data_IF_042523618939
#
_entry.id   IF_042523618939
#
_cell.length_a   1.000
_cell.length_b   1.000
_cell.length_c   1.000
_cell.angle_alpha   90.00
_cell.angle_beta   90.00
_cell.angle_gamma   90.00
#
_symmetry.space_group_name_H-M   'P 1'
#
loop_
_entity.id
_entity.type
_entity.pdbx_description
1 polymer ?
#
# COMPACT_ATOMS: atom_id res chain seq x y z
N UNK A 1 1.66 9.62 -24.62
CA UNK A 1 1.24 9.62 -26.09
C UNK A 1 0.37 8.41 -25.62
N UNK A 2 -0.67 8.11 -25.28
CA UNK A 2 -1.13 6.92 -24.84
C UNK A 2 -2.72 6.94 -25.83
N UNK A 3 -3.11 8.26 -25.59
CA UNK A 3 -4.77 8.43 -25.63
C UNK A 3 -5.27 7.88 -26.57
N UNK A 4 -4.99 7.38 -27.79
CA UNK A 4 -5.62 7.55 -29.03
C UNK A 4 -5.62 5.72 -29.16
N UNK A 5 -4.48 4.96 -28.89
CA UNK A 5 -4.65 3.55 -28.44
C UNK A 5 -5.31 3.02 -27.28
N UNK A 6 -5.46 3.59 -26.22
CA UNK A 6 -6.52 3.64 -25.10
C UNK A 6 -8.18 3.52 -25.59
N UNK A 7 -8.12 4.52 -26.43
CA UNK A 7 -9.32 4.93 -26.79
C UNK A 7 -9.83 3.80 -27.81
N UNK A 8 -9.25 3.23 -28.48
CA UNK A 8 -9.35 2.64 -29.73
C UNK A 8 -9.74 0.98 -29.14
N UNK A 9 -9.17 0.86 -27.84
CA UNK A 9 -8.98 -0.49 -27.11
C UNK A 9 -10.44 -0.29 -26.07
N UNK A 10 -11.10 0.83 -25.86
CA UNK A 10 -12.41 1.37 -24.81
C UNK A 10 -13.48 0.82 -25.91
N UNK A 11 -12.93 1.56 -27.50
CA UNK A 11 -14.43 0.84 -28.25
C UNK A 11 -14.65 -0.66 -29.30
N UNK A 12 -13.08 -1.06 -28.95
CA UNK A 12 -13.05 -2.94 -29.26
C UNK A 12 -13.85 -3.61 -28.08
N UNK A 13 -14.08 -3.07 -26.91
CA UNK A 13 -14.96 -3.68 -25.95
C UNK A 13 -13.62 -4.71 -25.15
N UNK A 14 -12.33 -4.31 -24.81
CA UNK A 14 -11.47 -4.46 -23.88
C UNK A 14 -11.68 -4.08 -22.69
N UNK A 15 -11.34 -4.54 -21.91
CA UNK A 15 -10.92 -4.74 -20.22
C UNK A 15 -9.97 -3.87 -19.80
N UNK A 16 -10.15 -2.87 -19.45
CA UNK A 16 -8.95 -1.91 -19.14
C UNK A 16 -8.21 -1.76 -17.36
N UNK A 17 -7.02 -2.56 -17.46
CA UNK A 17 -6.46 -2.88 -16.03
C UNK A 17 -5.61 -1.82 -15.58
N UNK A 18 -5.72 -1.14 -14.11
CA UNK A 18 -4.69 -0.31 -13.71
C UNK A 18 -4.09 -1.23 -12.56
N UNK A 19 -2.90 -1.17 -12.88
CA UNK A 19 -1.91 -1.65 -11.70
C UNK A 19 -1.27 -0.14 -10.95
N UNK A 20 -1.41 0.39 -9.39
CA UNK A 20 -1.30 0.91 -9.00
C UNK A 20 -0.53 0.82 -7.66
N UNK A 21 0.27 1.60 -7.44
CA UNK A 21 0.93 1.41 -5.63
C UNK A 21 1.04 2.57 -5.55
N UNK A 22 0.89 2.61 -4.27
CA UNK A 22 0.57 3.85 -3.08
C UNK A 22 2.05 3.69 -1.94
N UNK A 23 2.66 4.76 -1.66
CA UNK A 23 3.36 5.14 -0.47
C UNK A 23 2.81 6.12 0.56
N UNK A 24 2.41 5.83 1.22
CA UNK A 24 2.54 7.03 2.76
C UNK A 24 3.23 6.97 3.88
N UNK A 25 4.09 7.89 3.68
CA UNK A 25 4.83 7.93 5.10
C UNK A 25 4.41 8.62 6.78
N UNK A 26 4.23 8.08 6.98
CA UNK A 26 3.99 8.98 8.78
C UNK A 26 5.27 8.91 9.39
N UNK A 27 4.83 9.98 10.39
CA UNK A 27 5.65 9.90 11.48
C UNK A 27 5.02 10.36 12.96
N UNK A 28 5.78 10.30 13.63
CA UNK A 28 5.47 10.46 15.17
C UNK A 28 4.93 9.00 15.93
N UNK A 29 5.58 9.29 17.18
CA UNK A 29 5.01 8.34 18.18
C UNK A 29 3.73 7.52 18.67
N UNK A 30 2.20 8.94 17.70
CA UNK A 30 1.17 7.74 18.01
C UNK A 30 1.19 6.87 16.32
N UNK A 31 1.82 6.84 15.90
CA UNK A 31 1.61 5.56 14.46
C UNK A 31 1.78 3.93 14.94
N UNK A 32 2.31 4.16 16.17
CA UNK A 32 2.49 2.45 16.33
C UNK A 32 0.85 1.98 16.24
N UNK A 33 0.15 2.35 16.68
CA UNK A 33 -1.71 0.89 16.40
C UNK A 33 -1.48 0.79 15.07
N UNK A 34 -1.26 1.62 14.23
CA UNK A 34 -1.55 0.90 12.49
C UNK A 34 -0.14 0.00 12.36
N UNK A 35 0.92 -0.08 13.30
CA UNK A 35 1.18 -1.64 13.00
C UNK A 35 0.71 -2.58 13.18
N UNK A 36 -0.18 -2.56 14.70
CA UNK A 36 -1.01 -3.95 14.59
C UNK A 36 -2.17 -4.23 13.55
N UNK A 37 -2.81 -3.09 13.22
CA UNK A 37 -3.59 -3.10 11.90
C UNK A 37 -2.95 -4.14 10.75
N UNK A 38 -1.79 -3.22 10.23
CA UNK A 38 -0.78 -3.59 9.32
C UNK A 38 -0.53 -5.34 10.07
N UNK A 39 -0.26 -5.64 10.83
CA UNK A 39 0.42 -7.05 11.05
C UNK A 39 -0.86 -7.90 10.97
N UNK A 40 -1.93 -7.71 11.37
CA UNK A 40 -3.30 -8.42 11.97
C UNK A 40 -3.62 -8.78 9.85
N UNK A 41 -3.89 -7.63 9.01
CA UNK A 41 -4.08 -7.47 7.45
C UNK A 41 -2.87 -8.39 7.07
N UNK A 42 -1.69 -8.37 7.77
CA UNK A 42 -0.40 -9.33 7.05
C UNK A 42 -0.67 -11.18 7.43
N UNK A 43 -1.01 -11.02 8.73
CA UNK A 43 -1.69 -12.52 9.19
C UNK A 43 -2.89 -12.69 8.28
N UNK A 44 -3.90 -11.95 8.12
CA UNK A 44 -4.70 -12.58 7.24
C UNK A 44 -5.05 -12.82 5.84
N UNK A 45 -3.78 -11.99 5.44
CA UNK A 45 -3.53 -12.64 3.66
C UNK A 45 -2.90 -14.13 3.83
N UNK A 46 -1.91 -14.27 4.90
CA UNK A 46 -1.69 -15.80 4.84
C UNK A 46 -2.79 -17.04 5.14
N UNK A 47 -3.75 -16.57 6.06
CA UNK A 47 -4.47 -17.63 6.54
C UNK A 47 -5.60 -17.65 5.46
N UNK A 48 -6.24 -16.38 4.89
CA UNK A 48 -7.11 -16.67 3.54
C UNK A 48 -6.65 -17.35 2.45
N UNK A 49 -4.99 -17.52 2.39
CA UNK A 49 -4.77 -17.83 1.08
C UNK A 49 -4.82 -16.96 -0.33
N UNK A 50 -4.99 -15.67 0.21
CA UNK A 50 -4.49 -14.30 -0.71
C UNK A 50 -6.59 -14.44 -0.98
N UNK A 51 -7.44 -14.65 -0.10
CA UNK A 51 -8.56 -14.54 -0.74
C UNK A 51 -9.09 -12.88 -0.95
N UNK A 52 -9.31 -12.56 -2.17
CA UNK A 52 -9.36 -10.95 -2.63
C UNK A 52 -10.93 -10.26 -1.74
N UNK A 53 -11.45 -11.10 -1.25
CA UNK A 53 -12.19 -10.22 -0.31
C UNK A 53 -12.26 -10.43 1.13
N UNK A 54 -11.81 -11.15 1.53
CA UNK A 54 -10.85 -10.86 2.81
C UNK A 54 -9.74 -9.93 3.00
N UNK A 55 -8.82 -9.89 2.00
CA UNK A 55 -7.58 -8.98 1.57
C UNK A 55 -8.20 -7.36 1.58
N UNK A 56 -9.56 -7.44 0.59
CA UNK A 56 -10.11 -5.85 0.58
C UNK A 56 -10.95 -5.48 2.08
N UNK A 57 -11.57 -6.64 2.48
CA UNK A 57 -12.12 -5.98 4.19
C UNK A 57 -11.12 -4.94 4.99
N UNK A 58 -9.45 -6.12 4.72
CA UNK A 58 -8.52 -5.52 5.60
C UNK A 58 -7.64 -4.32 4.65
N UNK A 59 -7.64 -4.10 3.43
CA UNK A 59 -7.31 -2.82 3.00
C UNK A 59 -8.45 -1.50 3.32
N UNK A 60 -9.42 -1.91 3.59
CA UNK A 60 -10.54 -0.66 4.06
C UNK A 60 -10.01 -0.22 5.43
N UNK A 61 -9.82 -1.57 6.29
CA UNK A 61 -9.52 -1.39 7.64
C UNK A 61 -8.32 -0.45 7.50
N UNK A 62 -7.51 -0.67 6.74
CA UNK A 62 -6.26 0.24 6.18
C UNK A 62 -6.47 1.84 6.11
N UNK A 63 -6.83 2.08 4.66
CA UNK A 63 -6.95 3.11 4.70
C UNK A 63 -8.00 4.09 4.90
N UNK A 64 -8.35 3.16 6.45
CA UNK A 64 -9.63 3.82 6.88
C UNK A 64 -8.53 4.51 8.33
N UNK A 65 -7.43 3.94 8.98
CA UNK A 65 -6.67 4.23 9.71
C UNK A 65 -5.86 5.36 9.04
N UNK A 66 -5.20 4.88 7.56
CA UNK A 66 -4.39 6.00 7.28
C UNK A 66 -4.96 7.39 6.82
N UNK A 67 -6.57 7.27 6.52
CA UNK A 67 -7.38 8.48 7.11
C UNK A 67 -7.20 9.59 8.46
N UNK A 68 -7.47 8.76 9.56
CA UNK A 68 -7.68 8.97 10.86
C UNK A 68 -6.32 9.80 11.37
N UNK A 69 -5.33 9.16 10.85
CA UNK A 69 -4.32 9.31 11.07
C UNK A 69 -3.40 10.97 10.18
N UNK A 70 -4.29 10.99 9.50
CA UNK A 70 -3.51 12.40 8.50
C UNK A 70 -2.81 13.43 9.15
N UNK A 71 -3.17 13.76 10.23
CA UNK A 71 -2.49 15.03 10.94
C UNK A 71 -0.41 14.22 11.18
N UNK A 72 0.04 13.03 10.88
CA UNK A 72 0.80 12.34 11.19
C UNK A 72 1.37 12.41 9.71
N UNK A 73 0.82 12.08 8.79
CA UNK A 73 1.63 12.13 6.98
C UNK A 73 2.42 13.21 7.36
N UNK A 74 3.66 12.43 6.26
CA UNK A 74 5.03 13.60 6.07
C UNK A 74 5.08 13.30 4.48
N UNK A 75 5.08 12.21 3.97
CA UNK A 75 5.28 12.12 2.25
C UNK A 75 4.39 11.30 1.96
N UNK A 76 4.29 11.11 0.61
CA UNK A 76 3.82 10.10 -0.24
C UNK A 76 4.47 10.50 -1.67
N UNK A 77 3.73 9.01 -1.94
CA UNK A 77 4.02 8.84 -3.64
C UNK A 77 3.40 8.12 -4.52
N UNK A 78 2.82 7.83 -5.29
CA UNK A 78 2.22 6.69 -6.18
C UNK A 78 3.22 6.63 -7.65
N UNK A 79 2.86 5.44 -7.96
CA UNK A 79 3.14 5.24 -9.26
C UNK A 79 2.05 3.98 -9.58
N UNK A 80 2.20 3.50 -10.87
CA UNK A 80 1.36 2.47 -11.52
C UNK A 80 1.17 2.61 -13.19
N UNK A 81 0.49 1.55 -14.02
CA UNK A 81 0.53 1.51 -15.55
C UNK A 81 -1.06 1.26 -15.96
N UNK A 82 -1.32 1.24 -16.93
CA UNK A 82 -2.57 0.64 -17.44
C UNK A 82 -2.36 -0.28 -18.51
N UNK A 83 -2.81 -1.26 -18.65
CA UNK A 83 -2.85 -2.28 -18.95
C UNK A 83 -4.16 -2.67 -19.77
N UNK A 84 -3.95 -3.89 -21.28
CA UNK A 84 -4.93 -4.01 -22.17
C UNK A 84 -5.29 -5.39 -21.51
N UNK A 85 -3.92 -6.09 -21.42
CA UNK A 85 -3.79 -7.66 -21.12
C UNK A 85 -4.01 -8.02 -20.09
N UNK A 86 -4.78 -8.69 -19.16
CA UNK A 86 -5.00 -9.21 -17.64
C UNK A 86 -3.00 -9.80 -17.13
N UNK A 87 -2.66 -10.68 -17.98
CA UNK A 87 -1.54 -11.29 -17.61
C UNK A 87 -0.27 -10.19 -18.03
N UNK A 88 -0.39 -9.10 -18.29
CA UNK A 88 0.40 -8.09 -18.48
C UNK A 88 0.69 -7.68 -17.13
N UNK A 89 -0.67 -6.62 -16.92
CA UNK A 89 -0.85 -6.46 -15.11
C UNK A 89 -0.23 -7.19 -14.00
N UNK A 90 -0.83 -8.39 -14.67
CA UNK A 90 -0.40 -9.56 -13.32
C UNK A 90 1.38 -9.45 -13.16
N UNK A 91 2.04 -9.39 -14.64
CA UNK A 91 3.17 -9.49 -14.34
C UNK A 91 4.09 -8.39 -13.77
N UNK A 92 2.79 -7.15 -14.03
CA UNK A 92 3.49 -6.02 -13.25
C UNK A 92 3.18 -6.11 -11.77
N UNK A 93 2.27 -6.59 -11.28
CA UNK A 93 2.17 -6.50 -10.42
C UNK A 93 3.06 -7.11 -9.54
N UNK A 94 3.48 -8.51 -10.05
CA UNK A 94 4.25 -9.41 -8.99
C UNK A 94 6.01 -8.53 -9.31
N UNK A 95 6.08 -7.75 -10.22
CA UNK A 95 7.40 -7.24 -9.98
C UNK A 95 7.22 -6.28 -9.05
N UNK A 96 6.18 -5.39 -8.44
CA UNK A 96 5.84 -4.45 -7.80
C UNK A 96 5.84 -4.98 -6.42
N UNK A 97 5.60 -6.07 -6.23
CA UNK A 97 5.57 -6.88 -4.86
C UNK A 97 7.16 -7.72 -4.49
N UNK A 98 7.88 -7.95 -5.91
CA UNK A 98 9.40 -8.17 -4.98
C UNK A 98 10.15 -7.00 -5.30
N UNK A 99 9.54 -5.31 -5.59
CA UNK A 99 10.74 -4.22 -5.44
C UNK A 99 10.11 -4.20 -3.43
N UNK A 100 8.80 -3.92 -3.78
CA UNK A 100 8.70 -3.69 -2.30
C UNK A 100 8.82 -4.39 -0.89
N UNK A 101 8.77 -6.07 -1.12
CA UNK A 101 9.46 -7.17 -0.13
C UNK A 101 11.11 -6.80 -0.06
N UNK A 102 11.47 -6.28 -1.28
CA UNK A 102 13.16 -6.19 -0.91
C UNK A 102 13.17 -4.84 -0.73
N UNK A 103 13.11 -3.70 -0.39
CA UNK A 103 13.04 -3.05 0.19
C UNK A 103 13.20 -2.85 1.94
N UNK A 104 12.87 -3.93 2.57
CA UNK A 104 13.55 -3.93 3.70
C UNK A 104 12.93 -5.39 4.66
N UNK A 105 13.16 -6.67 3.79
CA UNK A 105 12.66 -7.78 4.13
C UNK A 105 11.02 -7.58 5.01
N UNK A 106 10.33 -7.49 4.60
CA UNK A 106 9.32 -7.37 5.08
C UNK A 106 8.14 -8.16 5.27
N UNK A 107 8.78 -9.03 5.84
CA UNK A 107 8.29 -10.53 5.67
C UNK A 107 8.16 -10.35 7.49
N UNK A 108 6.73 -10.42 8.31
CA UNK A 108 6.50 -10.29 9.82
C UNK A 108 7.34 -11.61 9.60
N UNK A 109 8.06 -11.59 11.00
CA UNK A 109 8.93 -12.71 11.88
C UNK A 109 7.65 -13.10 12.93
N UNK A 110 7.02 -14.20 12.03
CA UNK A 110 5.79 -15.04 13.37
C UNK A 110 6.54 -15.74 14.33
N UNK A 111 8.21 -16.17 14.03
CA UNK A 111 8.47 -16.99 15.35
C UNK A 111 8.68 -16.69 16.38
N UNK A 112 8.67 -15.46 16.81
CA UNK A 112 9.42 -15.15 18.20
C UNK A 112 8.25 -14.67 18.91
N UNK A 113 8.10 -15.80 19.81
CA UNK A 113 7.04 -15.65 21.34
C UNK A 113 7.16 -14.12 22.16
N UNK A 114 6.13 -13.65 22.63
CA UNK A 114 6.48 -12.76 23.13
C UNK A 114 7.13 -12.90 24.63
N UNK A 115 8.48 -12.59 24.58
CA UNK A 115 8.94 -13.22 26.12
C UNK A 115 8.12 -12.15 27.46
N UNK A 116 7.40 -12.72 28.23
CA UNK A 116 6.88 -12.36 29.35
C UNK A 116 8.25 -12.19 30.50
N UNK A 117 8.92 -10.97 30.31
CA UNK A 117 9.46 -10.24 31.42
C UNK A 117 10.77 -9.64 31.49
N UNK A 118 10.70 -8.46 30.32
CA UNK A 118 12.03 -7.57 30.49
C UNK A 118 11.30 -6.24 30.09
N UNK A 119 12.06 -5.28 30.87
CA UNK A 119 11.05 -3.67 30.94
C UNK A 119 11.42 -3.48 29.73
N UNK A 120 11.43 -3.37 28.07
CA UNK A 120 11.36 -3.73 26.80
C UNK A 120 11.59 -1.85 26.74
N UNK A 121 12.93 -0.89 26.79
CA UNK A 121 12.33 -0.07 26.17
C UNK A 121 12.52 -0.25 24.69
N UNK A 122 11.37 -1.06 24.25
CA UNK A 122 10.96 -1.24 22.58
C UNK A 122 11.52 0.38 22.08
N UNK A 123 12.35 0.47 21.11
CA UNK A 123 12.43 1.70 20.31
C UNK A 123 10.93 2.12 20.33
N UNK A 124 10.55 3.27 19.94
CA UNK A 124 9.39 3.61 19.34
C UNK A 124 9.52 3.96 17.99
N UNK A 125 9.02 2.95 16.92
CA UNK A 125 9.32 3.27 15.68
C UNK A 125 8.75 4.66 15.63
N UNK A 126 9.17 5.66 14.81
CA UNK A 126 9.18 6.44 14.49
C UNK A 126 8.34 7.39 12.95
N UNK A 127 8.79 6.62 11.86
CA UNK A 127 8.69 6.51 11.32
C UNK A 127 8.16 5.22 10.90
N UNK A 128 6.65 5.28 9.63
CA UNK A 128 6.25 3.97 9.03
C UNK A 128 5.87 4.37 7.47
N UNK A 129 6.37 3.63 6.87
CA UNK A 129 5.95 3.45 5.14
C UNK A 129 5.08 2.39 5.00
N UNK A 130 3.86 3.00 4.48
CA UNK A 130 2.88 1.91 4.25
C UNK A 130 2.90 1.86 2.79
N UNK A 131 2.99 0.58 1.59
CA UNK A 131 2.63 0.57 0.41
C UNK A 131 1.74 -0.66 0.71
N UNK A 132 0.88 0.13 -1.05
CA UNK A 132 -0.52 -0.68 -0.98
C UNK A 132 -0.42 -0.43 -2.41
N UNK A 133 -0.46 -1.74 -2.87
CA UNK A 133 -0.73 -2.10 -4.35
C UNK A 133 -1.72 -2.69 -4.65
N UNK A 134 -2.33 -2.26 -5.56
CA UNK A 134 -3.84 -2.81 -6.15
C UNK A 134 -3.57 -2.56 -7.53
N UNK A 135 -4.40 -3.97 -7.93
CA UNK A 135 -4.59 -3.90 -9.55
C UNK A 135 -6.45 -4.00 -10.02
N UNK A 136 -7.05 -2.72 -10.85
CA UNK A 136 -8.29 -2.92 -10.53
C UNK A 136 -8.79 -2.68 -12.18
N UNK A 137 -9.85 -3.07 -12.01
CA UNK A 137 -10.61 -3.08 -13.69
C UNK A 137 -10.96 -1.45 -13.92
N UNK A 138 -11.13 -0.65 -15.04
CA UNK A 138 -11.93 0.31 -15.27
C UNK A 138 -11.07 1.63 -15.32
N UNK A 139 -11.42 2.93 -15.04
CA UNK A 139 -10.74 3.79 -14.45
C UNK A 139 -11.53 5.19 -13.59
N UNK A 140 -10.22 5.43 -12.50
CA UNK A 140 -10.49 5.69 -11.34
C UNK A 140 -9.42 7.11 -11.48
N UNK A 141 -10.12 8.13 -11.75
CA UNK A 141 -8.94 9.30 -11.56
C UNK A 141 -8.85 9.52 -10.34
N UNK A 142 -8.79 9.52 -9.37
CA UNK A 142 -8.23 9.54 -7.71
C UNK A 142 -7.27 8.97 -7.68
N UNK A 143 -6.56 8.05 -8.30
CA UNK A 143 -5.83 7.09 -8.08
C UNK A 143 -4.92 7.09 -9.52
N UNK A 144 -5.20 7.70 -10.92
CA UNK A 144 -4.49 7.98 -11.83
C UNK A 144 -3.97 9.98 -11.64
N UNK A 145 -3.68 10.18 -10.81
CA UNK A 145 -3.42 11.03 -10.61
C UNK A 145 -1.84 11.52 -9.50
N UNK A 146 -0.98 12.69 -9.31
CA UNK A 146 -0.11 12.45 -8.60
C UNK A 146 -0.81 12.98 -7.07
N UNK A 147 -0.27 11.55 -6.56
CA UNK A 147 -0.94 11.87 -4.75
C UNK A 147 -0.30 12.58 -3.74
N UNK A 148 0.89 12.98 -4.20
CA UNK A 148 1.60 13.91 -3.49
C UNK A 148 1.10 15.18 -3.18
N UNK A 149 -0.35 15.26 -2.63
CA UNK A 149 -0.87 16.11 -1.60
C UNK A 149 -2.11 15.92 -0.60
N UNK A 150 -2.52 16.34 0.14
CA UNK A 150 -2.93 16.07 1.61
C UNK A 150 -4.24 15.83 0.52
N UNK A 151 -4.91 16.51 0.41
CA UNK A 151 -6.35 16.44 -0.78
C UNK A 151 -6.14 15.22 -1.45
N UNK A 152 -5.03 15.00 -2.24
CA UNK A 152 -5.62 13.96 -3.61
C UNK A 152 -5.12 12.71 -2.44
N UNK A 153 -3.78 12.64 -1.82
CA UNK A 153 -3.96 11.49 -1.17
C UNK A 153 -5.47 11.04 -0.26
N UNK A 154 -6.19 11.73 0.35
CA UNK A 154 -7.50 11.44 0.91
C UNK A 154 -8.11 10.55 -0.02
N UNK A 155 -8.58 11.93 -1.09
CA UNK A 155 -9.29 11.36 -2.10
C UNK A 155 -8.78 10.18 -2.39
N UNK A 156 -7.75 9.52 -3.45
CA UNK A 156 -7.10 8.33 -3.36
C UNK A 156 -7.22 6.90 -2.08
N UNK A 157 -7.12 7.50 -1.17
CA UNK A 157 -7.17 7.02 0.05
C UNK A 157 -9.05 6.01 0.17
N UNK A 158 -9.87 7.25 0.20
CA UNK A 158 -11.37 6.69 -0.68
C UNK A 158 -11.45 6.14 -1.74
N UNK A 159 -11.18 6.82 -2.58
CA UNK A 159 -11.02 5.44 -3.95
C UNK A 159 -10.61 4.42 -3.61
N UNK A 160 -9.87 3.84 -2.93
CA UNK A 160 -8.87 2.53 -2.74
C UNK A 160 -10.13 1.69 -1.81
N UNK A 161 -11.03 2.75 -1.11
CA UNK A 161 -12.05 1.64 0.01
C UNK A 161 -13.28 1.53 -0.86
N UNK A 162 -13.80 2.81 -1.95
CA UNK A 162 -14.65 2.27 -3.13
C UNK A 162 -14.77 1.12 -3.84
N UNK A 163 -13.06 1.02 -4.81
CA UNK A 163 -12.60 0.13 -5.38
C UNK A 163 -13.26 -1.39 -4.79
N UNK A 164 -13.20 -1.72 -3.73
CA UNK A 164 -14.03 -3.19 -2.89
C UNK A 164 -14.99 -3.42 -2.89
N UNK A 165 -15.92 -2.06 -2.46
CA UNK A 165 -17.36 -2.29 -2.30
C UNK A 165 -17.77 -2.21 -3.73
N UNK A 166 -17.18 -1.79 -5.44
CA UNK A 166 -17.43 -1.88 -6.36
C UNK A 166 -17.25 -3.06 -6.65
N UNK A 167 -16.66 -4.39 -5.93
CA UNK A 167 -15.41 -5.55 -6.28
C UNK A 167 -14.92 -5.25 -7.50
N UNK A 168 -14.13 -4.51 -8.02
CA UNK A 168 -13.39 -4.20 -9.13
C UNK A 168 -12.02 -4.45 -8.72
N UNK A 169 -11.53 -4.78 -7.82
CA UNK A 169 -10.17 -4.98 -7.67
C UNK A 169 -9.88 -6.41 -7.86
N UNK A 170 -8.62 -6.54 -8.00
CA UNK A 170 -7.83 -7.84 -8.95
C UNK A 170 -6.96 -8.25 -8.60
N UNK A 171 -5.81 -7.47 -7.63
CA UNK A 171 -5.33 -8.07 -6.97
C UNK A 171 -4.77 -6.57 -6.05
N UNK A 172 -4.74 -7.25 -4.75
CA UNK A 172 -4.82 -6.44 -3.13
C UNK A 172 -3.14 -6.85 -3.00
N UNK A 173 -2.03 -6.30 -2.76
CA UNK A 173 -0.92 -6.17 -2.05
C UNK A 173 -0.66 -5.33 -0.89
N UNK A 174 -0.49 -5.72 0.48
CA UNK A 174 0.71 -4.79 1.10
C UNK A 174 1.27 -4.82 2.00
N UNK A 175 2.42 -3.87 1.61
CA UNK A 175 3.95 -3.99 2.60
C UNK A 175 4.08 -2.72 3.52
N UNK A 176 5.15 -2.96 4.26
CA UNK A 176 4.85 -1.94 5.42
C UNK A 176 6.44 -1.95 5.96
N UNK A 177 7.22 -0.76 6.53
CA UNK A 177 8.00 -0.45 6.41
C UNK A 177 8.32 -0.09 8.07
N UNK A 178 8.74 0.12 9.45
CA UNK A 178 9.29 -1.54 9.74
C UNK A 178 8.37 -2.46 9.65
N UNK A 179 8.74 -3.46 9.35
CA UNK A 179 8.34 -4.96 9.21
C UNK A 179 8.27 -5.43 10.97
N UNK A 180 9.30 -5.15 11.70
CA UNK A 180 9.44 -6.20 12.74
C UNK A 180 9.31 -5.18 13.97
N UNK A 181 8.25 -5.88 14.80
CA UNK A 181 8.61 -4.91 16.59
C UNK A 181 9.99 -4.47 16.69
N UNK A 182 9.88 -3.28 16.98
CA UNK A 182 11.20 -2.50 17.62
C UNK A 182 12.31 -2.57 16.75
N UNK A 183 12.09 -2.50 15.24
CA UNK A 183 12.60 -2.11 14.43
C UNK A 183 12.80 -1.00 14.13
N UNK A 184 13.41 0.41 13.56
CA UNK A 184 13.30 1.20 13.45
C UNK A 184 13.90 2.04 12.11
N UNK A 185 12.83 2.80 11.57
CA UNK A 185 13.09 3.30 10.23
C UNK A 185 13.45 4.70 10.24
N UNK A 186 14.79 4.58 10.35
CA UNK A 186 15.59 6.33 10.38
C UNK A 186 14.99 7.12 9.00
N UNK A 187 15.48 8.39 9.05
CA UNK A 187 15.21 9.42 8.09
C UNK A 187 16.41 9.53 7.12
N UNK A 188 17.40 8.77 7.06
CA UNK A 188 18.37 8.21 6.46
C UNK A 188 18.59 7.23 5.35
N UNK A 189 17.52 5.94 6.05
CA UNK A 189 17.26 5.02 5.85
C UNK A 189 15.86 5.30 4.28
N UNK A 190 15.07 6.02 5.00
CA UNK A 190 13.69 6.02 4.16
C UNK A 190 14.26 7.30 3.02
N UNK A 191 15.33 8.20 3.04
CA UNK A 191 15.89 8.77 1.47
C UNK A 191 16.51 7.87 0.63
N UNK A 192 17.26 7.23 0.98
CA UNK A 192 17.89 5.62 0.07
C UNK A 192 17.02 4.95 -0.57
N UNK A 193 16.27 4.36 0.51
CA UNK A 193 14.85 3.04 -0.25
C UNK A 193 13.96 4.09 -0.40
N UNK A 194 13.45 4.87 -0.37
CA UNK A 194 12.26 5.45 -0.65
C UNK A 194 12.63 6.99 -1.42
N UNK A 195 13.39 6.95 -2.30
CA UNK A 195 13.84 8.11 -3.03
C UNK A 195 12.55 8.77 -3.98
N UNK A 196 11.22 8.16 -3.90
CA UNK A 196 10.47 8.51 -4.86
C UNK A 196 9.45 9.35 -3.92
N UNK A 197 9.46 9.05 -2.43
CA UNK A 197 9.20 10.27 -1.45
C UNK A 197 8.79 11.47 -1.60
N UNK A 198 7.55 12.45 -1.86
CA UNK A 198 7.50 14.13 -1.80
C UNK A 198 6.77 14.24 -0.73
N UNK A 199 7.54 15.18 -0.10
CA UNK A 199 6.51 15.99 1.09
C UNK A 199 5.12 16.21 0.74
N UNK A 200 4.19 16.25 1.82
CA UNK A 200 2.86 16.46 1.78
C UNK A 200 3.08 18.17 2.11
#
# INVERSE_FOLDING_TARGET
MSSWRDRLNKFGGKTRFVVFRLFVHLAGSEVTPLLGVLNRAAREAVDSDGDLKVLGEELVAICQNLLQLQIYWQSAANEGDVFWKEGEAGDYVNELFTDSAGRYLSEPDFSTPLADNEPLSIPVTQNVIVMITVAYEGEVPELETNLASVEYLEAGLKALINLHYQESLQAIQVHFSPAQLGDELTDEQILLNFPELVPL
#
